data_IF_274931862912
#
_entry.id   IF_274931862912
#
_cell.length_a   1.000
_cell.length_b   1.000
_cell.length_c   1.000
_cell.angle_alpha   90.00
_cell.angle_beta   90.00
_cell.angle_gamma   90.00
#
_symmetry.space_group_name_H-M   'P 1'
#
loop_
_entity.id
_entity.type
_entity.pdbx_description
1 polymer ?
2 polymer ?
3 non-polymer ?
4 water ?
#
# COMPACT_ATOMS: atom_id res chain seq x y z
N UNK A 1 12.63 2.47 7.09
CA UNK A 1 13.63 2.03 8.05
C UNK A 1 13.52 2.86 9.32
N UNK A 2 13.07 2.25 10.41
CA UNK A 2 12.96 2.92 11.71
C UNK A 2 14.23 2.68 12.51
N UNK A 3 14.78 3.75 13.09
CA UNK A 3 15.95 3.63 13.93
C UNK A 3 17.26 3.46 13.19
N UNK A 4 17.29 3.72 11.90
CA UNK A 4 18.49 3.59 11.10
C UNK A 4 19.20 4.90 10.89
N UNK A 5 20.11 4.90 9.92
CA UNK A 5 20.92 6.06 9.57
C UNK A 5 20.85 6.28 8.07
N UNK A 6 21.18 7.50 7.64
CA UNK A 6 21.25 7.79 6.21
C UNK A 6 22.44 7.06 5.61
N UNK A 7 22.18 6.21 4.60
CA UNK A 7 23.28 5.54 3.91
C UNK A 7 24.20 6.56 3.27
N UNK A 8 25.50 6.24 3.23
CA UNK A 8 26.42 7.00 2.39
C UNK A 8 25.95 6.93 0.94
N UNK A 9 25.95 8.07 0.27
CA UNK A 9 25.43 8.13 -1.09
C UNK A 9 26.08 7.08 -1.97
N UNK A 10 25.26 6.31 -2.67
CA UNK A 10 25.67 5.25 -3.61
C UNK A 10 26.57 4.19 -2.96
N UNK A 11 26.50 4.02 -1.64
CA UNK A 11 27.21 2.92 -0.98
C UNK A 11 26.41 1.62 -0.98
N UNK A 12 25.17 1.66 -1.46
CA UNK A 12 24.31 0.48 -1.59
C UNK A 12 23.93 0.34 -3.05
N UNK A 13 24.88 -0.02 -3.93
CA UNK A 13 24.67 0.17 -5.38
C UNK A 13 23.67 -0.80 -6.00
N UNK A 14 23.32 -1.88 -5.30
CA UNK A 14 22.31 -2.84 -5.75
C UNK A 14 20.89 -2.41 -5.35
N UNK A 15 20.74 -1.39 -4.52
CA UNK A 15 19.42 -0.97 -4.06
C UNK A 15 18.67 -0.24 -5.16
N UNK A 16 17.43 -0.66 -5.43
CA UNK A 16 16.62 0.06 -6.40
C UNK A 16 15.32 0.51 -5.75
N UNK A 17 14.72 1.54 -6.34
CA UNK A 17 13.40 2.00 -5.95
C UNK A 17 12.43 1.57 -7.03
N UNK A 18 11.30 0.98 -6.64
CA UNK A 18 10.25 0.65 -7.60
C UNK A 18 9.21 1.76 -7.57
N UNK A 19 8.92 2.32 -8.74
CA UNK A 19 8.16 3.55 -8.87
C UNK A 19 7.01 3.30 -9.84
N UNK A 20 5.81 3.66 -9.43
CA UNK A 20 4.65 3.58 -10.32
C UNK A 20 3.82 4.85 -10.09
N UNK A 21 4.43 5.99 -10.41
CA UNK A 21 3.88 7.27 -10.04
C UNK A 21 4.34 7.77 -8.69
N UNK A 22 5.04 6.94 -7.92
CA UNK A 22 5.53 7.23 -6.58
C UNK A 22 6.39 6.04 -6.18
N UNK A 23 7.28 6.26 -5.23
CA UNK A 23 8.05 5.14 -4.70
C UNK A 23 7.13 4.26 -3.87
N UNK A 24 7.05 2.96 -4.20
CA UNK A 24 6.16 2.06 -3.45
C UNK A 24 6.84 0.83 -2.87
N UNK A 25 8.01 0.44 -3.36
CA UNK A 25 8.75 -0.73 -2.90
C UNK A 25 10.22 -0.57 -3.22
N UNK A 26 11.05 -1.35 -2.54
CA UNK A 26 12.43 -1.52 -2.90
C UNK A 26 12.66 -2.78 -3.72
N UNK A 27 13.91 -2.94 -4.17
CA UNK A 27 14.30 -4.16 -4.84
C UNK A 27 15.80 -4.25 -4.88
N UNK A 28 16.30 -5.36 -5.41
CA UNK A 28 17.74 -5.59 -5.51
C UNK A 28 18.13 -5.97 -6.93
N UNK A 29 19.12 -5.27 -7.49
CA UNK A 29 19.72 -5.68 -8.75
C UNK A 29 20.57 -6.93 -8.54
N UNK A 30 20.31 -7.98 -9.31
CA UNK A 30 21.04 -9.23 -9.18
C UNK A 30 21.78 -9.63 -10.45
N UNK A 31 21.55 -8.93 -11.55
CA UNK A 31 22.35 -9.06 -12.77
C UNK A 31 22.12 -7.78 -13.55
N UNK A 32 22.71 -7.71 -14.75
CA UNK A 32 22.57 -6.50 -15.56
C UNK A 32 21.11 -6.17 -15.79
N UNK A 33 20.26 -7.18 -16.00
CA UNK A 33 18.92 -6.93 -16.52
C UNK A 33 17.81 -7.49 -15.64
N UNK A 34 18.14 -7.98 -14.44
CA UNK A 34 17.14 -8.58 -13.56
C UNK A 34 17.19 -8.01 -12.17
N UNK A 35 16.01 -7.75 -11.60
CA UNK A 35 15.81 -7.24 -10.26
C UNK A 35 14.96 -8.23 -9.46
N UNK A 36 15.32 -8.44 -8.18
CA UNK A 36 14.56 -9.25 -7.24
C UNK A 36 13.82 -8.33 -6.27
N UNK A 37 12.54 -8.63 -6.02
CA UNK A 37 11.74 -7.85 -5.07
C UNK A 37 10.74 -8.78 -4.39
N UNK A 38 9.76 -8.19 -3.69
CA UNK A 38 8.75 -8.97 -2.98
C UNK A 38 7.56 -9.22 -3.88
N UNK A 39 6.98 -10.41 -3.76
CA UNK A 39 5.75 -10.72 -4.48
C UNK A 39 4.63 -9.74 -4.20
N UNK A 40 4.54 -9.21 -2.99
CA UNK A 40 3.42 -8.30 -2.72
C UNK A 40 3.67 -6.89 -3.27
N UNK A 41 4.81 -6.67 -3.93
CA UNK A 41 5.08 -5.47 -4.70
C UNK A 41 4.62 -5.56 -6.14
N UNK A 42 3.89 -6.61 -6.50
CA UNK A 42 3.47 -6.76 -7.88
C UNK A 42 2.60 -5.59 -8.29
N UNK A 43 2.94 -5.00 -9.43
CA UNK A 43 2.11 -4.04 -10.14
C UNK A 43 2.23 -4.33 -11.63
N UNK A 44 1.18 -4.00 -12.38
CA UNK A 44 1.19 -4.28 -13.82
C UNK A 44 2.19 -3.41 -14.57
N UNK A 45 2.50 -2.21 -14.05
CA UNK A 45 3.49 -1.33 -14.66
C UNK A 45 4.45 -0.82 -13.59
N UNK A 46 5.76 -1.01 -13.80
CA UNK A 46 6.76 -0.65 -12.81
C UNK A 46 7.95 -0.02 -13.51
N UNK A 47 8.38 1.14 -13.03
CA UNK A 47 9.66 1.72 -13.43
C UNK A 47 10.69 1.46 -12.34
N UNK A 48 11.83 0.92 -12.74
CA UNK A 48 12.91 0.65 -11.80
C UNK A 48 13.83 1.85 -11.81
N UNK A 49 14.16 2.39 -10.63
CA UNK A 49 15.06 3.53 -10.54
C UNK A 49 16.31 3.08 -9.81
N UNK A 50 17.41 2.98 -10.54
CA UNK A 50 18.70 2.58 -10.01
C UNK A 50 19.56 3.82 -9.75
N UNK A 51 20.63 3.62 -8.99
CA UNK A 51 21.53 4.74 -8.73
C UNK A 51 20.93 5.87 -7.93
N UNK A 52 19.88 5.60 -7.16
CA UNK A 52 19.20 6.63 -6.39
C UNK A 52 19.83 6.80 -5.02
N UNK A 53 19.87 8.04 -4.55
CA UNK A 53 20.09 8.31 -3.13
C UNK A 53 18.92 9.11 -2.59
N UNK A 54 18.77 10.38 -2.99
CA UNK A 54 17.57 11.16 -2.70
C UNK A 54 16.57 10.90 -3.82
N UNK A 55 15.41 10.30 -3.49
CA UNK A 55 14.51 9.91 -4.57
C UNK A 55 13.64 11.04 -5.09
N UNK A 56 13.73 12.24 -4.49
CA UNK A 56 12.97 13.40 -4.94
C UNK A 56 13.80 14.36 -5.79
N UNK A 57 15.12 14.23 -5.76
CA UNK A 57 16.01 15.19 -6.40
C UNK A 57 16.87 14.42 -7.40
N UNK A 58 17.01 14.97 -8.60
CA UNK A 58 17.90 14.40 -9.62
C UNK A 58 19.33 14.82 -9.28
N UNK A 59 20.18 13.85 -8.94
CA UNK A 59 21.51 14.15 -8.44
C UNK A 59 22.63 13.75 -9.40
N UNK A 60 22.36 12.92 -10.40
CA UNK A 60 23.35 12.67 -11.42
C UNK A 60 23.62 11.23 -11.80
N UNK A 61 23.27 10.27 -10.95
CA UNK A 61 23.61 8.87 -11.18
C UNK A 61 22.38 8.00 -11.47
N UNK A 62 21.21 8.61 -11.60
CA UNK A 62 19.99 7.85 -11.79
C UNK A 62 20.00 7.09 -13.11
N UNK A 63 19.48 5.87 -13.08
CA UNK A 63 19.03 5.16 -14.28
C UNK A 63 17.56 4.81 -14.08
N UNK A 64 16.70 5.30 -14.98
CA UNK A 64 15.27 4.96 -14.95
C UNK A 64 15.02 3.97 -16.09
N UNK A 65 14.71 2.72 -15.75
CA UNK A 65 14.47 1.68 -16.73
C UNK A 65 13.16 0.98 -16.42
N UNK A 66 12.23 0.99 -17.37
CA UNK A 66 10.94 0.36 -17.15
C UNK A 66 11.07 -1.16 -17.18
N UNK A 67 10.20 -1.82 -16.40
CA UNK A 67 10.14 -3.26 -16.39
C UNK A 67 9.52 -3.77 -17.69
N UNK A 68 10.20 -4.73 -18.32
CA UNK A 68 9.67 -5.44 -19.49
C UNK A 68 8.86 -6.66 -19.10
N UNK A 69 9.31 -7.39 -18.08
CA UNK A 69 8.59 -8.52 -17.53
C UNK A 69 8.57 -8.45 -16.01
N UNK A 70 7.43 -8.78 -15.44
CA UNK A 70 7.23 -8.81 -13.99
C UNK A 70 6.68 -10.19 -13.67
N UNK A 71 7.50 -11.02 -13.00
CA UNK A 71 7.20 -12.42 -12.83
C UNK A 71 7.14 -12.72 -11.33
N UNK A 72 5.94 -12.95 -10.82
CA UNK A 72 5.79 -13.31 -9.41
C UNK A 72 5.87 -14.82 -9.24
N UNK A 73 6.39 -15.25 -8.08
CA UNK A 73 6.50 -16.68 -7.82
C UNK A 73 5.13 -17.35 -7.99
N UNK A 74 5.05 -18.49 -8.68
CA UNK A 74 3.73 -19.08 -8.96
C UNK A 74 3.02 -19.59 -7.72
N UNK A 75 3.72 -19.83 -6.61
CA UNK A 75 3.10 -20.28 -5.39
C UNK A 75 2.97 -19.17 -4.34
N UNK A 76 3.22 -17.91 -4.73
CA UNK A 76 2.92 -16.77 -3.89
C UNK A 76 1.51 -16.90 -3.30
N UNK A 77 1.40 -16.70 -2.00
CA UNK A 77 0.12 -16.75 -1.30
C UNK A 77 -0.17 -15.38 -0.73
N UNK A 78 -1.26 -14.76 -1.21
CA UNK A 78 -1.55 -13.37 -0.86
C UNK A 78 -2.07 -13.23 0.55
N UNK A 79 -2.54 -14.32 1.16
CA UNK A 79 -3.01 -14.23 2.54
C UNK A 79 -1.87 -14.39 3.54
N UNK A 80 -0.98 -15.36 3.32
CA UNK A 80 0.10 -15.69 4.26
C UNK A 80 1.43 -15.06 3.89
N UNK A 81 1.55 -14.54 2.67
CA UNK A 81 2.81 -14.04 2.12
C UNK A 81 3.89 -15.11 2.05
N UNK A 82 3.52 -16.39 2.02
CA UNK A 82 4.46 -17.43 1.67
C UNK A 82 4.90 -17.27 0.21
N UNK A 83 6.18 -17.54 -0.05
CA UNK A 83 6.81 -17.33 -1.36
C UNK A 83 6.71 -15.88 -1.82
N UNK A 84 7.08 -14.95 -0.94
CA UNK A 84 6.95 -13.52 -1.23
C UNK A 84 8.16 -13.06 -2.03
N UNK A 85 8.15 -13.40 -3.32
CA UNK A 85 9.28 -13.04 -4.18
C UNK A 85 8.76 -12.81 -5.59
N UNK A 86 9.44 -11.91 -6.29
CA UNK A 86 9.08 -11.38 -7.60
C UNK A 86 10.36 -11.10 -8.35
N UNK A 87 10.39 -11.40 -9.65
CA UNK A 87 11.50 -10.98 -10.51
C UNK A 87 11.03 -9.96 -11.53
N UNK A 88 11.87 -8.96 -11.78
CA UNK A 88 11.64 -7.94 -12.80
C UNK A 88 12.77 -8.02 -13.82
N UNK A 89 12.41 -8.17 -15.09
CA UNK A 89 13.37 -8.05 -16.19
C UNK A 89 13.31 -6.64 -16.73
N UNK A 90 14.44 -5.94 -16.66
CA UNK A 90 14.53 -4.58 -17.17
C UNK A 90 14.40 -4.58 -18.68
N UNK A 91 13.78 -3.52 -19.22
CA UNK A 91 13.64 -3.43 -20.67
C UNK A 91 14.99 -3.24 -21.35
N UNK A 92 15.97 -2.69 -20.65
CA UNK A 92 17.34 -2.61 -21.13
C UNK A 92 18.28 -2.97 -19.99
N UNK A 93 19.45 -3.51 -20.31
CA UNK A 93 20.43 -3.80 -19.25
C UNK A 93 20.82 -2.53 -18.52
N UNK A 94 20.96 -2.64 -17.20
CA UNK A 94 21.47 -1.51 -16.42
C UNK A 94 22.95 -1.32 -16.69
N UNK A 95 23.39 -0.08 -16.68
CA UNK A 95 24.80 0.24 -16.82
C UNK A 95 25.47 0.03 -15.47
N UNK A 96 26.39 -0.94 -15.42
CA UNK A 96 27.10 -1.30 -14.21
C UNK A 96 28.29 -0.35 -14.11
N UNK A 97 28.14 0.70 -13.31
CA UNK A 97 29.15 1.75 -13.24
C UNK A 97 30.00 1.68 -11.99
N UNK A 98 29.68 0.79 -11.06
CA UNK A 98 30.51 0.53 -9.88
C UNK A 98 31.43 -0.66 -10.18
N UNK A 99 32.71 -0.52 -9.82
CA UNK A 99 33.68 -1.61 -9.89
C UNK A 99 33.88 -2.25 -8.52
N UNK B 1 -19.32 -1.86 -6.03
CA UNK B 1 -18.57 -1.59 -7.25
C UNK B 1 -19.18 -2.39 -8.40
N UNK B 2 -19.63 -1.70 -9.44
CA UNK B 2 -20.19 -2.33 -10.64
C UNK B 2 -19.11 -2.39 -11.71
N UNK B 3 -18.94 -3.56 -12.31
CA UNK B 3 -18.01 -3.71 -13.41
C UNK B 3 -16.57 -3.82 -13.00
N UNK B 4 -16.29 -4.09 -11.74
CA UNK B 4 -14.93 -4.17 -11.26
C UNK B 4 -14.39 -5.59 -11.29
N UNK B 5 -13.38 -5.82 -10.46
CA UNK B 5 -12.78 -7.13 -10.29
C UNK B 5 -12.53 -7.37 -8.80
N UNK B 6 -12.45 -8.66 -8.43
CA UNK B 6 -12.05 -8.99 -7.07
C UNK B 6 -10.66 -8.45 -6.83
N UNK B 7 -10.51 -7.60 -5.82
CA UNK B 7 -9.16 -7.16 -5.44
C UNK B 7 -8.32 -8.35 -5.04
N UNK B 8 -7.05 -8.34 -5.42
CA UNK B 8 -6.12 -9.28 -4.81
C UNK B 8 -6.16 -9.14 -3.29
N UNK B 9 -6.30 -10.27 -2.60
CA UNK B 9 -6.44 -10.24 -1.15
C UNK B 9 -5.35 -9.41 -0.50
N UNK B 10 -5.75 -8.42 0.29
CA UNK B 10 -4.87 -7.55 1.07
C UNK B 10 -4.05 -6.61 0.21
N UNK B 11 -4.38 -6.45 -1.06
CA UNK B 11 -3.69 -5.51 -1.94
C UNK B 11 -4.18 -4.08 -1.77
N UNK B 12 -5.23 -3.87 -0.98
CA UNK B 12 -5.74 -2.53 -0.69
C UNK B 12 -5.73 -2.38 0.83
N UNK B 13 -4.56 -2.28 1.47
CA UNK B 13 -4.47 -2.42 2.93
C UNK B 13 -5.05 -1.25 3.71
N UNK B 14 -5.34 -0.14 3.04
CA UNK B 14 -5.94 1.02 3.69
C UNK B 14 -7.45 0.98 3.69
N UNK B 15 -8.04 0.04 2.93
CA UNK B 15 -9.49 -0.07 2.85
C UNK B 15 -10.04 -0.63 4.16
N UNK B 16 -11.07 0.01 4.69
CA UNK B 16 -11.72 -0.54 5.87
C UNK B 16 -13.20 -0.70 5.59
N UNK B 17 -13.83 -1.55 6.39
CA UNK B 17 -15.27 -1.69 6.43
C UNK B 17 -15.78 -1.02 7.70
N UNK B 18 -16.81 -0.18 7.57
CA UNK B 18 -17.52 0.38 8.72
C UNK B 18 -18.72 -0.50 9.01
N UNK B 19 -18.83 -0.96 10.26
CA UNK B 19 -19.79 -2.00 10.64
C UNK B 19 -20.58 -1.52 11.85
N UNK B 20 -21.91 -1.59 11.76
CA UNK B 20 -22.77 -1.21 12.88
C UNK B 20 -23.92 -2.22 12.93
N UNK B 21 -23.55 -3.47 13.18
CA UNK B 21 -24.44 -4.59 13.03
C UNK B 21 -24.46 -5.19 11.63
N UNK B 22 -23.77 -4.54 10.69
CA UNK B 22 -23.72 -4.91 9.27
C UNK B 22 -22.74 -3.96 8.62
N UNK B 23 -22.21 -4.36 7.47
CA UNK B 23 -21.38 -3.45 6.69
C UNK B 23 -22.29 -2.40 6.05
N UNK B 24 -22.01 -1.12 6.32
CA UNK B 24 -22.81 -0.04 5.75
C UNK B 24 -22.00 1.01 5.00
N UNK B 25 -20.68 1.06 5.17
CA UNK B 25 -19.86 2.05 4.47
C UNK B 25 -18.43 1.57 4.39
N UNK B 26 -17.67 2.19 3.50
CA UNK B 26 -16.23 2.04 3.48
C UNK B 26 -15.53 3.21 4.16
N UNK B 27 -14.22 3.09 4.23
CA UNK B 27 -13.38 4.17 4.74
C UNK B 27 -11.93 3.84 4.44
N UNK B 28 -11.06 4.78 4.78
CA UNK B 28 -9.64 4.71 4.45
C UNK B 28 -8.83 5.00 5.70
N UNK B 29 -7.87 4.11 6.01
CA UNK B 29 -6.94 4.34 7.10
C UNK B 29 -5.90 5.34 6.63
N UNK B 30 -5.79 6.48 7.33
CA UNK B 30 -4.84 7.52 6.95
C UNK B 30 -3.73 7.71 7.98
N UNK B 31 -3.81 7.05 9.13
CA UNK B 31 -2.72 6.94 10.09
C UNK B 31 -3.05 5.76 10.99
N UNK B 32 -2.16 5.44 11.93
CA UNK B 32 -2.47 4.22 12.67
C UNK B 32 -3.72 4.37 13.54
N UNK B 33 -4.19 5.58 13.82
CA UNK B 33 -5.36 5.68 14.68
C UNK B 33 -6.49 6.53 14.07
N UNK B 34 -6.41 6.88 12.79
CA UNK B 34 -7.44 7.71 12.19
C UNK B 34 -7.92 7.15 10.86
N UNK B 35 -9.24 7.17 10.67
CA UNK B 35 -9.89 6.75 9.43
C UNK B 35 -10.69 7.91 8.86
N UNK B 36 -10.65 8.11 7.55
CA UNK B 36 -11.52 9.10 6.89
C UNK B 36 -12.59 8.38 6.09
N UNK B 37 -13.80 8.94 6.10
CA UNK B 37 -14.95 8.34 5.43
C UNK B 37 -15.87 9.48 4.99
N UNK B 38 -17.10 9.14 4.59
CA UNK B 38 -18.06 10.14 4.12
C UNK B 38 -18.92 10.63 5.27
N UNK B 39 -19.23 11.92 5.26
CA UNK B 39 -20.12 12.48 6.27
C UNK B 39 -21.45 11.75 6.36
N UNK B 40 -22.00 11.34 5.21
CA UNK B 40 -23.29 10.67 5.30
C UNK B 40 -23.20 9.24 5.83
N UNK B 41 -21.99 8.75 6.14
CA UNK B 41 -21.79 7.49 6.84
C UNK B 41 -21.83 7.64 8.35
N UNK B 42 -22.16 8.83 8.85
CA UNK B 42 -22.18 9.01 10.28
C UNK B 42 -23.23 8.10 10.90
N UNK B 43 -22.77 7.37 11.92
CA UNK B 43 -23.61 6.67 12.89
C UNK B 43 -22.99 6.91 14.26
N UNK B 44 -23.81 6.78 15.31
CA UNK B 44 -23.34 7.09 16.66
C UNK B 44 -22.43 6.00 17.21
N UNK B 45 -22.55 4.77 16.73
CA UNK B 45 -21.66 3.67 17.10
C UNK B 45 -21.13 3.04 15.83
N UNK B 46 -19.80 2.91 15.74
CA UNK B 46 -19.18 2.33 14.55
C UNK B 46 -18.02 1.45 14.98
N UNK B 47 -17.95 0.25 14.40
CA UNK B 47 -16.79 -0.63 14.53
C UNK B 47 -16.05 -0.64 13.21
N UNK B 48 -14.77 -0.31 13.24
CA UNK B 48 -13.95 -0.28 12.04
C UNK B 48 -13.32 -1.65 11.87
N UNK B 49 -13.45 -2.22 10.68
CA UNK B 49 -12.92 -3.55 10.43
C UNK B 49 -11.82 -3.43 9.39
N UNK B 50 -10.59 -3.61 9.83
CA UNK B 50 -9.40 -3.50 8.99
C UNK B 50 -8.88 -4.89 8.64
N UNK B 51 -8.05 -4.93 7.60
CA UNK B 51 -7.49 -6.20 7.18
C UNK B 51 -8.47 -7.15 6.53
N UNK B 52 -9.58 -6.62 6.00
CA UNK B 52 -10.67 -7.45 5.51
C UNK B 52 -10.49 -7.78 4.04
N UNK B 53 -10.85 -9.02 3.67
CA UNK B 53 -11.06 -9.36 2.27
C UNK B 53 -12.49 -9.84 2.09
N UNK B 54 -12.82 -11.03 2.59
CA UNK B 54 -14.18 -11.53 2.66
C UNK B 54 -14.77 -11.01 3.98
N UNK B 55 -15.78 -10.14 3.91
CA UNK B 55 -16.33 -9.56 5.13
C UNK B 55 -17.30 -10.48 5.85
N UNK B 56 -17.60 -11.65 5.28
CA UNK B 56 -18.47 -12.64 5.90
C UNK B 56 -17.70 -13.73 6.62
N UNK B 57 -16.39 -13.85 6.39
CA UNK B 57 -15.58 -14.99 6.82
C UNK B 57 -14.34 -14.47 7.54
N UNK B 58 -14.02 -15.06 8.69
CA UNK B 58 -12.80 -14.70 9.42
C UNK B 58 -11.64 -15.43 8.77
N UNK B 59 -10.73 -14.69 8.15
CA UNK B 59 -9.69 -15.29 7.34
C UNK B 59 -8.29 -15.15 7.92
N UNK B 60 -8.10 -14.32 8.96
CA UNK B 60 -6.85 -14.33 9.69
C UNK B 60 -6.14 -13.00 9.86
N UNK B 61 -6.51 -12.01 9.06
CA UNK B 61 -5.80 -10.74 9.04
C UNK B 61 -6.65 -9.59 9.57
N UNK B 62 -7.86 -9.86 10.02
CA UNK B 62 -8.77 -8.82 10.49
C UNK B 62 -8.26 -8.16 11.76
N UNK B 63 -8.52 -6.86 11.86
CA UNK B 63 -8.47 -6.11 13.11
C UNK B 63 -9.81 -5.40 13.28
N UNK B 64 -10.52 -5.70 14.36
CA UNK B 64 -11.77 -5.01 14.68
C UNK B 64 -11.45 -3.99 15.75
N UNK B 65 -11.68 -2.71 15.48
CA UNK B 65 -11.38 -1.66 16.45
C UNK B 65 -12.56 -0.70 16.48
N UNK B 66 -13.18 -0.53 17.65
CA UNK B 66 -14.33 0.34 17.73
C UNK B 66 -13.91 1.80 17.61
N UNK B 67 -14.81 2.61 17.04
CA UNK B 67 -14.58 4.04 16.95
C UNK B 67 -14.64 4.66 18.34
N UNK B 68 -13.62 5.44 18.69
CA UNK B 68 -13.65 6.20 19.94
C UNK B 68 -14.21 7.60 19.74
N UNK B 69 -13.99 8.20 18.58
CA UNK B 69 -14.61 9.47 18.30
C UNK B 69 -14.98 9.47 16.82
N UNK B 70 -16.12 10.06 16.52
CA UNK B 70 -16.67 10.15 15.16
C UNK B 70 -17.00 11.62 14.92
N UNK B 71 -16.22 12.27 14.05
CA UNK B 71 -16.23 13.72 13.89
C UNK B 71 -16.62 14.06 12.46
N UNK B 72 -17.86 14.50 12.26
CA UNK B 72 -18.29 14.87 10.92
C UNK B 72 -17.90 16.32 10.62
N UNK B 73 -17.62 16.62 9.34
CA UNK B 73 -17.23 17.98 9.01
C UNK B 73 -18.29 18.96 9.48
N UNK B 74 -17.92 20.07 10.13
CA UNK B 74 -18.95 20.95 10.70
C UNK B 74 -19.85 21.58 9.67
N UNK B 75 -19.43 21.68 8.42
CA UNK B 75 -20.22 22.28 7.35
C UNK B 75 -20.92 21.25 6.48
N UNK B 76 -20.92 19.97 6.89
CA UNK B 76 -21.64 18.93 6.16
C UNK B 76 -23.09 19.36 5.92
N UNK B 77 -23.54 19.23 4.68
CA UNK B 77 -24.91 19.57 4.28
C UNK B 77 -25.64 18.27 3.92
N UNK B 78 -26.62 17.88 4.74
CA UNK B 78 -27.27 16.60 4.48
C UNK B 78 -28.17 16.64 3.25
N UNK B 79 -28.53 17.84 2.78
CA UNK B 79 -29.38 17.99 1.60
C UNK B 79 -28.57 17.84 0.31
N UNK B 80 -27.43 18.53 0.21
CA UNK B 80 -26.65 18.59 -1.02
C UNK B 80 -25.43 17.71 -1.00
N UNK B 81 -25.09 17.14 0.16
CA UNK B 81 -23.88 16.38 0.42
C UNK B 81 -22.61 17.20 0.24
N UNK B 82 -22.70 18.53 0.29
CA UNK B 82 -21.47 19.31 0.31
C UNK B 82 -20.72 19.06 1.62
N UNK B 83 -19.39 19.01 1.53
CA UNK B 83 -18.50 18.69 2.66
C UNK B 83 -18.79 17.31 3.22
N UNK B 84 -18.87 16.32 2.32
CA UNK B 84 -19.20 14.93 2.69
C UNK B 84 -17.94 14.21 3.15
N UNK B 85 -17.49 14.58 4.35
CA UNK B 85 -16.31 13.97 4.93
C UNK B 85 -16.50 13.83 6.44
N UNK B 86 -15.83 12.82 6.99
CA UNK B 86 -15.96 12.32 8.34
C UNK B 86 -14.61 11.77 8.77
N UNK B 87 -14.27 11.94 10.05
CA UNK B 87 -13.06 11.35 10.62
C UNK B 87 -13.47 10.46 11.78
N UNK B 88 -12.80 9.32 11.89
CA UNK B 88 -13.00 8.37 12.98
C UNK B 88 -11.67 8.20 13.68
N UNK B 89 -11.66 8.43 15.01
CA UNK B 89 -10.52 8.06 15.83
C UNK B 89 -10.72 6.67 16.39
N UNK B 90 -9.78 5.77 16.11
CA UNK B 90 -9.86 4.40 16.60
C UNK B 90 -9.57 4.36 18.09
N UNK B 91 -10.21 3.43 18.79
CA UNK B 91 -9.97 3.37 20.23
C UNK B 91 -8.59 2.84 20.56
N UNK B 92 -7.93 2.17 19.63
CA UNK B 92 -6.53 1.83 19.80
C UNK B 92 -5.86 1.89 18.43
N UNK B 93 -4.55 2.10 18.39
CA UNK B 93 -3.87 2.18 17.09
C UNK B 93 -3.99 0.86 16.35
N UNK B 94 -4.32 0.94 15.06
CA UNK B 94 -4.25 -0.24 14.24
C UNK B 94 -2.81 -0.74 14.17
N UNK B 95 -2.65 -2.05 14.06
CA UNK B 95 -1.33 -2.62 13.85
C UNK B 95 -1.00 -2.58 12.37
N UNK B 96 0.06 -1.84 12.01
CA UNK B 96 0.48 -1.67 10.62
C UNK B 96 1.33 -2.89 10.26
N UNK B 97 0.74 -3.88 9.58
CA UNK B 97 1.44 -5.12 9.31
C UNK B 97 1.79 -5.31 7.84
N UNK B 98 1.40 -4.38 6.97
CA UNK B 98 1.86 -4.35 5.60
C UNK B 98 3.10 -3.45 5.53
N UNK B 99 4.21 -4.00 5.07
CA UNK B 99 5.44 -3.22 4.93
C UNK B 99 5.35 -2.41 3.63
N UNK C 1 26.02 1.72 -9.33
CA UNK C 1 25.08 0.64 -9.63
C UNK C 1 25.83 -0.63 -9.92
N UNK C 2 25.51 -1.69 -9.17
CA UNK C 2 26.09 -2.99 -9.42
C UNK C 2 25.17 -4.05 -8.82
N UNK C 3 25.40 -5.29 -9.20
CA UNK C 3 24.56 -6.40 -8.78
C UNK C 3 25.09 -7.00 -7.49
N UNK C 4 24.15 -7.48 -6.66
CA UNK C 4 24.46 -8.20 -5.43
C UNK C 4 24.35 -9.69 -5.73
N UNK C 5 25.25 -10.47 -5.13
CA UNK C 5 25.30 -11.90 -5.42
C UNK C 5 24.18 -12.66 -4.71
N UNK C 6 23.75 -13.75 -5.34
CA UNK C 6 22.79 -14.63 -4.69
C UNK C 6 23.49 -15.42 -3.59
N UNK C 7 22.75 -15.83 -2.57
CA UNK C 7 23.39 -16.49 -1.42
C UNK C 7 23.81 -17.92 -1.74
N UNK C 8 24.89 -18.35 -1.10
CA UNK C 8 25.41 -19.71 -1.26
C UNK C 8 25.01 -20.63 -0.11
N UNK C 9 24.37 -20.09 0.92
CA UNK C 9 23.91 -20.87 2.06
C UNK C 9 22.73 -20.12 2.68
N UNK C 10 21.89 -20.82 3.45
CA UNK C 10 20.75 -20.15 4.09
C UNK C 10 21.21 -19.21 5.19
N UNK C 11 20.32 -18.37 5.72
CA UNK C 11 20.75 -17.42 6.74
C UNK C 11 21.17 -18.12 8.02
N UNK C 12 22.13 -17.51 8.72
CA UNK C 12 22.67 -18.05 9.97
C UNK C 12 22.40 -17.08 11.09
N UNK C 13 21.78 -17.56 12.17
CA UNK C 13 21.45 -16.71 13.31
C UNK C 13 22.70 -15.95 13.79
N UNK C 14 22.50 -14.66 14.11
CA UNK C 14 23.56 -13.81 14.62
C UNK C 14 24.30 -13.00 13.58
N UNK C 15 24.12 -13.31 12.29
CA UNK C 15 24.85 -12.65 11.22
C UNK C 15 24.42 -11.19 11.09
N UNK C 16 25.39 -10.28 11.22
CA UNK C 16 25.10 -8.87 11.04
C UNK C 16 24.77 -8.60 9.57
N UNK C 17 23.65 -7.92 9.33
CA UNK C 17 23.12 -7.74 7.98
C UNK C 17 22.72 -6.29 7.76
N UNK C 18 22.81 -5.84 6.50
CA UNK C 18 22.47 -4.49 6.12
C UNK C 18 21.11 -4.50 5.44
N UNK C 19 20.15 -3.79 6.04
CA UNK C 19 18.81 -3.58 5.49
C UNK C 19 18.71 -2.12 5.04
N UNK C 20 18.06 -1.89 3.90
CA UNK C 20 18.01 -0.52 3.40
C UNK C 20 16.69 -0.26 2.68
N UNK C 21 16.28 1.01 2.66
CA UNK C 21 15.07 1.35 1.94
C UNK C 21 14.65 2.78 2.21
N UNK C 22 13.61 3.18 1.49
CA UNK C 22 13.01 4.52 1.62
C UNK C 22 11.68 4.46 2.36
N UNK C 23 11.46 3.40 3.12
CA UNK C 23 10.24 3.26 3.88
C UNK C 23 10.15 4.22 5.05
N UNK C 24 8.97 4.20 5.67
CA UNK C 24 8.69 5.06 6.82
C UNK C 24 9.77 4.91 7.88
N UNK C 25 10.14 6.04 8.48
CA UNK C 25 11.15 6.05 9.53
C UNK C 25 10.56 6.16 10.93
N UNK C 26 9.24 6.14 11.07
CA UNK C 26 8.59 6.27 12.37
C UNK C 26 7.72 5.06 12.68
N UNK C 27 7.67 4.70 13.96
CA UNK C 27 6.66 3.74 14.44
C UNK C 27 5.27 4.36 14.42
N UNK C 28 5.12 5.55 15.01
CA UNK C 28 3.85 6.25 15.05
C UNK C 28 3.80 7.34 13.99
N UNK C 29 2.68 7.43 13.29
CA UNK C 29 2.64 8.41 12.23
C UNK C 29 3.53 8.00 11.06
N UNK C 30 3.95 9.00 10.30
CA UNK C 30 4.69 8.75 9.07
C UNK C 30 5.68 9.86 8.80
N UNK C 31 6.88 9.48 8.43
CA UNK C 31 7.89 10.41 7.91
C UNK C 31 8.63 9.59 6.86
N UNK C 32 8.35 9.88 5.60
CA UNK C 32 8.97 9.15 4.51
C UNK C 32 10.21 9.90 4.07
N UNK C 33 11.39 9.28 4.13
CA UNK C 33 12.62 10.03 3.88
C UNK C 33 12.84 10.23 2.39
N UNK C 34 13.56 11.31 2.08
CA UNK C 34 14.02 11.51 0.72
C UNK C 34 15.30 10.73 0.45
N UNK C 35 16.17 10.59 1.45
CA UNK C 35 17.45 9.91 1.31
C UNK C 35 17.38 8.48 1.80
N UNK C 36 18.08 7.59 1.11
CA UNK C 36 18.09 6.16 1.44
C UNK C 36 18.59 5.93 2.85
N UNK C 37 17.88 5.08 3.60
CA UNK C 37 18.21 4.76 4.99
C UNK C 37 18.81 3.36 5.11
N UNK C 38 19.69 3.21 6.08
CA UNK C 38 20.40 1.97 6.30
C UNK C 38 20.19 1.52 7.75
N UNK C 39 20.23 0.21 7.95
CA UNK C 39 20.14 -0.35 9.29
C UNK C 39 20.98 -1.62 9.35
N UNK C 40 21.82 -1.72 10.38
CA UNK C 40 22.57 -2.95 10.65
C UNK C 40 21.82 -3.75 11.70
N UNK C 41 21.48 -5.00 11.38
CA UNK C 41 20.65 -5.81 12.28
C UNK C 41 21.06 -7.26 12.12
N UNK C 42 21.02 -8.03 13.20
CA UNK C 42 21.37 -9.45 13.13
C UNK C 42 20.20 -10.35 12.78
N UNK C 43 20.51 -11.42 12.04
CA UNK C 43 19.56 -12.51 11.88
C UNK C 43 19.22 -13.08 13.24
N UNK C 44 17.94 -13.34 13.46
CA UNK C 44 17.45 -13.96 14.68
C UNK C 44 17.38 -15.48 14.52
N UNK C 45 17.32 -16.21 15.63
CA UNK C 45 17.22 -17.65 15.48
C UNK C 45 15.83 -18.05 15.00
N UNK C 46 15.76 -19.25 14.41
CA UNK C 46 14.49 -19.79 13.95
C UNK C 46 13.46 -19.88 15.07
N UNK C 47 13.90 -20.28 16.28
CA UNK C 47 13.00 -20.38 17.43
C UNK C 47 12.49 -19.01 17.86
N UNK C 48 13.36 -17.98 17.86
CA UNK C 48 12.90 -16.65 18.21
C UNK C 48 11.88 -16.14 17.20
N UNK C 49 12.07 -16.46 15.93
CA UNK C 49 11.17 -16.02 14.88
C UNK C 49 9.80 -16.68 15.02
N UNK C 50 9.80 -18.01 15.21
CA UNK C 50 8.55 -18.73 15.44
C UNK C 50 7.89 -18.30 16.74
N UNK C 51 8.67 -18.14 17.82
CA UNK C 51 8.07 -17.69 19.07
C UNK C 51 7.44 -16.31 18.92
N UNK C 52 7.98 -15.48 18.03
CA UNK C 52 7.42 -14.14 17.82
C UNK C 52 6.13 -14.18 17.02
N UNK C 53 6.01 -15.15 16.11
CA UNK C 53 4.90 -15.20 15.14
C UNK C 53 4.40 -16.62 15.06
N UNK C 54 3.76 -17.12 16.12
CA UNK C 54 3.45 -18.55 16.21
C UNK C 54 2.57 -19.01 15.06
N UNK C 55 3.00 -20.09 14.41
CA UNK C 55 2.27 -20.69 13.32
C UNK C 55 2.33 -19.98 11.99
N UNK C 56 3.01 -18.83 11.90
CA UNK C 56 2.97 -17.99 10.71
C UNK C 56 4.29 -17.94 9.95
N UNK C 57 5.32 -18.61 10.45
CA UNK C 57 6.64 -18.59 9.83
C UNK C 57 6.78 -19.89 9.05
N UNK C 58 6.88 -19.78 7.73
CA UNK C 58 7.15 -20.95 6.90
C UNK C 58 8.64 -21.15 6.73
N UNK C 59 9.00 -22.26 6.07
CA UNK C 59 10.40 -22.51 5.74
C UNK C 59 10.98 -21.42 4.84
N UNK C 60 10.13 -20.62 4.20
CA UNK C 60 10.58 -19.61 3.23
C UNK C 60 10.72 -18.24 3.86
N UNK C 61 10.66 -18.16 5.19
CA UNK C 61 10.76 -16.88 5.90
C UNK C 61 11.77 -17.00 7.03
N UNK C 62 12.40 -15.86 7.35
CA UNK C 62 13.24 -15.78 8.53
C UNK C 62 13.16 -14.37 9.08
N UNK C 63 13.64 -14.20 10.29
CA UNK C 63 13.51 -12.94 11.02
C UNK C 63 14.85 -12.27 11.19
N UNK C 64 14.85 -10.94 11.11
CA UNK C 64 16.05 -10.13 11.28
C UNK C 64 15.67 -8.92 12.12
N UNK C 65 16.53 -8.59 13.08
CA UNK C 65 16.31 -7.37 13.84
C UNK C 65 16.49 -7.54 15.33
N UNK C 66 15.58 -6.96 16.11
CA UNK C 66 15.77 -6.81 17.54
C UNK C 66 14.45 -7.09 18.25
N UNK C 67 14.45 -8.05 19.17
CA UNK C 67 13.22 -8.35 19.89
C UNK C 67 12.80 -7.20 20.80
N UNK C 68 13.72 -6.32 21.17
CA UNK C 68 13.41 -5.13 21.95
C UNK C 68 12.78 -4.04 21.11
N UNK C 69 12.74 -4.20 19.78
CA UNK C 69 12.20 -3.19 18.91
C UNK C 69 13.19 -2.04 18.70
N UNK C 70 12.63 -0.90 18.30
CA UNK C 70 13.39 0.32 18.12
C UNK C 70 14.02 0.48 16.74
N UNK C 71 14.40 -0.62 16.09
CA UNK C 71 15.11 -0.60 14.82
C UNK C 71 14.50 -1.70 13.94
N UNK C 72 14.02 -1.34 12.76
CA UNK C 72 13.23 -2.28 11.96
C UNK C 72 13.04 -1.70 10.57
N UNK C 73 12.62 -2.56 9.63
CA UNK C 73 12.09 -2.06 8.37
C UNK C 73 10.62 -1.68 8.56
N UNK C 74 10.04 -1.02 7.56
CA UNK C 74 8.70 -0.47 7.74
C UNK C 74 8.05 -0.26 6.38
N UNK C 75 6.84 0.30 6.40
CA UNK C 75 6.06 0.55 5.19
C UNK C 75 6.87 1.32 4.15
N UNK C 76 6.90 0.80 2.93
CA UNK C 76 7.73 1.36 1.88
C UNK C 76 9.09 0.71 1.74
N UNK C 77 9.52 -0.11 2.69
CA UNK C 77 10.77 -0.85 2.51
C UNK C 77 10.55 -2.20 1.83
N UNK C 78 9.30 -2.65 1.72
CA UNK C 78 8.98 -3.96 1.13
C UNK C 78 9.73 -4.17 -0.17
N UNK C 79 10.25 -5.39 -0.33
CA UNK C 79 10.97 -5.77 -1.54
C UNK C 79 12.45 -5.48 -1.52
N UNK C 80 12.93 -4.68 -0.56
CA UNK C 80 14.31 -4.29 -0.51
C UNK C 80 15.18 -5.35 0.14
N UNK C 81 16.48 -5.07 0.17
CA UNK C 81 17.51 -6.08 0.49
C UNK C 81 17.85 -6.21 1.96
N UNK C 82 18.27 -7.43 2.28
CA UNK C 82 18.99 -7.78 3.51
C UNK C 82 20.27 -8.47 3.06
N UNK C 83 21.41 -7.83 3.32
CA UNK C 83 22.67 -8.26 2.71
C UNK C 83 23.72 -8.51 3.78
N UNK C 84 24.44 -9.62 3.65
CA UNK C 84 25.60 -9.90 4.46
C UNK C 84 26.64 -10.61 3.61
N UNK C 85 27.90 -10.24 3.83
CA UNK C 85 29.04 -10.88 3.15
C UNK C 85 28.86 -10.93 1.64
N UNK C 86 28.36 -9.84 1.08
CA UNK C 86 28.24 -9.74 -0.35
C UNK C 86 27.13 -10.56 -0.96
N UNK C 87 26.22 -11.11 -0.15
CA UNK C 87 25.14 -11.92 -0.68
C UNK C 87 23.79 -11.38 -0.23
N UNK C 88 22.77 -11.55 -1.08
CA UNK C 88 21.40 -11.16 -0.74
C UNK C 88 20.74 -12.30 0.04
N UNK C 89 20.61 -12.14 1.35
CA UNK C 89 19.99 -13.22 2.14
C UNK C 89 18.48 -13.06 2.27
N UNK C 90 17.96 -11.85 2.24
CA UNK C 90 16.55 -11.65 2.50
C UNK C 90 15.94 -10.54 1.67
N UNK C 91 14.61 -10.57 1.60
CA UNK C 91 13.78 -9.55 0.97
C UNK C 91 12.79 -9.07 2.03
N UNK C 92 12.69 -7.75 2.21
CA UNK C 92 11.76 -7.20 3.19
C UNK C 92 10.36 -7.67 2.84
N UNK C 93 9.68 -8.32 3.79
CA UNK C 93 8.40 -8.97 3.51
C UNK C 93 7.29 -8.47 4.43
N UNK C 94 7.32 -8.74 5.73
CA UNK C 94 6.20 -8.32 6.56
C UNK C 94 6.65 -8.17 8.02
N UNK C 95 5.69 -7.89 8.88
CA UNK C 95 5.91 -7.80 10.31
C UNK C 95 4.74 -7.09 10.96
N UNK C 96 4.72 -7.09 12.30
CA UNK C 96 3.62 -6.51 13.05
C UNK C 96 4.05 -5.12 13.52
N UNK C 97 3.51 -4.09 12.90
CA UNK C 97 4.00 -2.77 13.16
C UNK C 97 5.44 -2.66 12.70
N UNK C 98 6.08 -1.59 13.17
CA UNK C 98 7.48 -1.30 12.87
C UNK C 98 8.21 -1.03 14.17
N UNK C 99 9.30 -1.77 14.40
CA UNK C 99 10.15 -1.59 15.58
C UNK C 99 9.35 -1.76 16.87
N UNK C 100 8.27 -2.55 16.83
CA UNK C 100 7.54 -2.90 18.05
C UNK C 100 8.25 -4.00 18.81
N UNK C 101 8.03 -4.02 20.12
CA UNK C 101 8.62 -5.06 20.95
C UNK C 101 8.03 -6.43 20.61
N UNK C 102 8.90 -7.45 20.59
CA UNK C 102 8.53 -8.84 20.30
C UNK C 102 8.07 -9.04 18.86
N UNK C 103 8.27 -8.06 17.99
CA UNK C 103 7.73 -8.10 16.63
C UNK C 103 8.83 -7.72 15.64
N UNK C 104 9.80 -8.60 15.41
CA UNK C 104 10.88 -8.27 14.47
C UNK C 104 10.40 -8.40 13.03
N UNK C 105 11.22 -7.89 12.13
CA UNK C 105 10.91 -8.01 10.72
C UNK C 105 10.97 -9.44 10.24
N UNK C 106 10.09 -9.76 9.30
CA UNK C 106 10.06 -11.05 8.62
C UNK C 106 10.48 -10.85 7.17
N UNK C 107 11.36 -11.71 6.69
CA UNK C 107 12.01 -11.54 5.40
C UNK C 107 11.91 -12.84 4.60
N UNK C 108 11.81 -12.70 3.28
CA UNK C 108 11.83 -13.87 2.41
C UNK C 108 13.22 -14.49 2.38
N UNK C 109 13.29 -15.81 2.54
CA UNK C 109 14.58 -16.53 2.55
C UNK C 109 15.03 -16.77 1.11
N UNK C 110 15.86 -15.86 0.58
CA UNK C 110 16.24 -15.86 -0.83
C UNK C 110 16.91 -17.16 -1.25
N UNK C 111 17.69 -17.77 -0.34
CA UNK C 111 18.40 -18.99 -0.68
C UNK C 111 17.46 -20.07 -1.21
N UNK C 112 16.22 -20.11 -0.71
CA UNK C 112 15.28 -21.14 -1.11
C UNK C 112 14.87 -21.02 -2.57
N UNK C 113 15.13 -19.88 -3.19
CA UNK C 113 14.70 -19.55 -4.55
C UNK C 113 15.86 -19.40 -5.51
N UNK C 114 17.06 -19.81 -5.13
CA UNK C 114 18.20 -19.67 -6.03
C UNK C 114 17.92 -20.37 -7.36
N UNK C 115 17.41 -21.60 -7.30
CA UNK C 115 17.09 -22.31 -8.55
C UNK C 115 15.92 -21.66 -9.29
N UNK C 116 14.89 -21.22 -8.58
CA UNK C 116 13.77 -20.55 -9.26
C UNK C 116 14.26 -19.31 -9.98
N UNK C 117 15.20 -18.59 -9.37
CA UNK C 117 15.69 -17.35 -9.98
C UNK C 117 16.50 -17.67 -11.23
N UNK C 118 17.42 -18.64 -11.14
CA UNK C 118 18.21 -18.99 -12.31
C UNK C 118 17.35 -19.57 -13.42
N UNK C 119 16.41 -20.45 -13.05
CA UNK C 119 15.53 -21.06 -14.06
C UNK C 119 14.69 -20.02 -14.76
N UNK C 120 14.12 -19.07 -14.00
CA UNK C 120 13.25 -18.05 -14.58
C UNK C 120 14.05 -17.13 -15.49
N UNK C 121 15.27 -16.77 -15.10
CA UNK C 121 16.11 -15.94 -15.95
C UNK C 121 16.43 -16.65 -17.24
N UNK C 122 16.78 -17.94 -17.17
CA UNK C 122 17.13 -18.69 -18.38
C UNK C 122 15.94 -18.84 -19.32
N UNK C 123 14.72 -18.96 -18.80
CA UNK C 123 13.55 -19.14 -19.64
C UNK C 123 13.03 -17.83 -20.22
N UNK C 124 13.60 -16.70 -19.82
CA UNK C 124 13.08 -15.40 -20.22
C UNK C 124 14.19 -14.47 -20.68
N UNK D 1 -2.41 -4.38 6.58
CA UNK D 1 -3.00 -3.11 7.00
C UNK D 1 -1.95 -2.02 7.00
N UNK D 2 -2.22 -0.92 6.29
CA UNK D 2 -1.35 0.25 6.34
C UNK D 2 -2.16 1.46 5.90
N UNK D 3 -1.60 2.64 6.11
CA UNK D 3 -2.31 3.89 5.86
C UNK D 3 -1.97 4.43 4.48
N UNK D 4 -2.92 5.12 3.89
CA UNK D 4 -2.75 5.80 2.60
C UNK D 4 -2.43 7.27 2.86
N UNK D 5 -1.58 7.86 2.03
CA UNK D 5 -1.16 9.25 2.21
C UNK D 5 -2.27 10.22 1.79
N UNK D 6 -2.28 11.38 2.44
CA UNK D 6 -3.16 12.48 2.02
C UNK D 6 -2.63 13.10 0.74
N UNK D 7 -3.52 13.67 -0.09
CA UNK D 7 -3.08 14.20 -1.39
C UNK D 7 -2.30 15.50 -1.24
N UNK D 8 -1.31 15.67 -2.10
CA UNK D 8 -0.48 16.86 -2.10
C UNK D 8 -0.91 17.87 -3.15
N UNK D 9 -1.90 17.52 -3.98
CA UNK D 9 -2.49 18.41 -4.96
C UNK D 9 -3.91 17.94 -5.26
N UNK D 10 -4.76 18.80 -5.81
CA UNK D 10 -6.15 18.38 -6.08
C UNK D 10 -6.22 17.44 -7.26
N UNK D 11 -7.37 16.80 -7.50
CA UNK D 11 -7.45 15.80 -8.57
C UNK D 11 -7.16 16.41 -9.93
N UNK D 12 -6.64 15.57 -10.83
CA UNK D 12 -6.27 15.99 -12.18
C UNK D 12 -7.00 15.12 -13.21
N UNK D 13 -7.71 15.77 -14.13
CA UNK D 13 -8.48 15.07 -15.15
C UNK D 13 -7.61 14.05 -15.88
N UNK D 14 -8.17 12.85 -16.08
CA UNK D 14 -7.52 11.78 -16.82
C UNK D 14 -6.70 10.83 -15.97
N UNK D 15 -6.52 11.13 -14.69
CA UNK D 15 -5.67 10.30 -13.84
C UNK D 15 -6.36 8.96 -13.53
N UNK D 16 -5.66 7.87 -13.86
CA UNK D 16 -6.12 6.52 -13.54
C UNK D 16 -6.13 6.34 -12.04
N UNK D 17 -7.27 5.92 -11.49
CA UNK D 17 -7.50 5.87 -10.05
C UNK D 17 -8.10 4.51 -9.67
N UNK D 18 -7.87 4.07 -8.43
CA UNK D 18 -8.42 2.81 -7.96
C UNK D 18 -9.52 3.08 -6.94
N UNK D 19 -10.72 2.59 -7.21
CA UNK D 19 -11.86 2.69 -6.31
C UNK D 19 -12.19 1.30 -5.79
N UNK D 20 -12.59 1.21 -4.53
CA UNK D 20 -12.77 -0.12 -3.97
C UNK D 20 -13.87 -0.10 -2.92
N UNK D 21 -14.46 -1.27 -2.69
CA UNK D 21 -15.52 -1.37 -1.70
C UNK D 21 -16.28 -2.68 -1.79
N UNK D 22 -17.19 -2.86 -0.84
CA UNK D 22 -18.08 -4.01 -0.76
C UNK D 22 -19.50 -3.66 -1.16
N UNK D 23 -19.70 -2.61 -1.96
CA UNK D 23 -21.04 -2.20 -2.33
C UNK D 23 -21.66 -3.05 -3.44
N UNK D 24 -22.86 -2.64 -3.84
CA UNK D 24 -23.64 -3.36 -4.84
C UNK D 24 -22.83 -3.54 -6.12
N UNK D 25 -22.89 -4.74 -6.72
CA UNK D 25 -22.17 -4.98 -7.97
C UNK D 25 -23.07 -4.93 -9.20
N UNK D 26 -24.37 -4.68 -9.04
CA UNK D 26 -25.32 -4.65 -10.16
C UNK D 26 -25.79 -3.22 -10.41
N UNK D 27 -25.96 -2.88 -11.69
CA UNK D 27 -26.57 -1.60 -12.05
C UNK D 27 -28.07 -1.62 -11.87
N UNK D 28 -28.70 -2.75 -12.18
CA UNK D 28 -30.11 -2.96 -11.90
C UNK D 28 -30.24 -4.16 -10.98
N UNK D 29 -31.01 -4.00 -9.91
CA UNK D 29 -31.07 -5.01 -8.88
C UNK D 29 -30.00 -4.79 -7.83
N UNK D 30 -29.79 -5.83 -7.02
CA UNK D 30 -28.83 -5.74 -5.92
C UNK D 30 -28.21 -7.09 -5.66
N UNK D 31 -26.88 -7.09 -5.57
CA UNK D 31 -26.12 -8.23 -5.09
C UNK D 31 -24.87 -7.72 -4.40
N UNK D 32 -24.73 -8.06 -3.17
CA UNK D 32 -23.64 -7.52 -2.39
C UNK D 32 -22.59 -8.59 -2.20
N UNK D 33 -21.35 -8.29 -2.56
CA UNK D 33 -20.30 -9.32 -2.61
C UNK D 33 -19.70 -9.57 -1.24
N UNK D 34 -19.21 -10.80 -1.06
CA UNK D 34 -18.44 -11.13 0.13
C UNK D 34 -17.04 -10.53 0.07
N UNK D 35 -16.44 -10.51 -1.13
CA UNK D 35 -15.05 -10.16 -1.32
C UNK D 35 -14.92 -8.74 -1.84
N UNK D 36 -13.89 -8.04 -1.37
CA UNK D 36 -13.65 -6.66 -1.76
C UNK D 36 -13.50 -6.54 -3.27
N UNK D 37 -14.19 -5.57 -3.86
CA UNK D 37 -14.11 -5.32 -5.30
C UNK D 37 -13.26 -4.08 -5.59
N UNK D 38 -12.61 -4.09 -6.77
CA UNK D 38 -11.71 -3.04 -7.21
C UNK D 38 -12.13 -2.52 -8.57
N UNK D 39 -11.85 -1.25 -8.83
CA UNK D 39 -12.14 -0.73 -10.16
C UNK D 39 -11.13 0.34 -10.52
N UNK D 40 -10.59 0.25 -11.73
CA UNK D 40 -9.64 1.25 -12.20
C UNK D 40 -10.39 2.21 -13.12
N UNK D 41 -10.34 3.51 -12.80
CA UNK D 41 -11.19 4.45 -13.51
C UNK D 41 -10.56 5.82 -13.50
N UNK D 42 -10.75 6.60 -14.56
CA UNK D 42 -10.10 7.92 -14.62
C UNK D 42 -10.94 9.04 -14.03
N UNK D 43 -10.23 10.05 -13.55
CA UNK D 43 -10.88 11.29 -13.14
C UNK D 43 -11.44 11.97 -14.38
N UNK D 44 -12.66 12.48 -14.25
CA UNK D 44 -13.30 13.20 -15.35
C UNK D 44 -13.00 14.69 -15.22
N UNK D 45 -13.23 15.43 -16.30
CA UNK D 45 -12.95 16.86 -16.24
C UNK D 45 -14.01 17.57 -15.42
N UNK D 46 -13.64 18.74 -14.89
CA UNK D 46 -14.62 19.53 -14.14
C UNK D 46 -15.85 19.81 -15.00
N UNK D 47 -15.62 20.15 -16.28
CA UNK D 47 -16.73 20.44 -17.20
C UNK D 47 -17.63 19.23 -17.40
N UNK D 48 -17.05 18.05 -17.56
CA UNK D 48 -17.88 16.85 -17.73
C UNK D 48 -18.65 16.56 -16.46
N UNK D 49 -18.01 16.78 -15.31
CA UNK D 49 -18.70 16.54 -14.04
C UNK D 49 -19.91 17.46 -13.90
N UNK D 50 -19.70 18.77 -14.13
CA UNK D 50 -20.79 19.72 -14.02
C UNK D 50 -21.87 19.49 -15.08
N UNK D 51 -21.46 19.18 -16.31
CA UNK D 51 -22.43 18.90 -17.36
C UNK D 51 -23.33 17.72 -17.01
N UNK D 52 -22.80 16.76 -16.24
CA UNK D 52 -23.56 15.57 -15.91
C UNK D 52 -24.59 15.83 -14.82
N UNK D 53 -24.27 16.73 -13.88
CA UNK D 53 -25.11 17.01 -12.72
C UNK D 53 -25.22 18.53 -12.57
N UNK D 54 -25.90 19.20 -13.50
CA UNK D 54 -25.84 20.67 -13.52
C UNK D 54 -26.37 21.28 -12.21
N UNK D 55 -25.61 22.24 -11.70
CA UNK D 55 -25.97 22.93 -10.46
C UNK D 55 -25.77 22.16 -9.17
N UNK D 56 -25.30 20.91 -9.25
CA UNK D 56 -25.20 20.06 -8.06
C UNK D 56 -23.75 19.78 -7.63
N UNK D 57 -22.77 20.28 -8.39
CA UNK D 57 -21.36 20.00 -8.14
C UNK D 57 -20.72 21.25 -7.55
N UNK D 58 -20.25 21.14 -6.31
CA UNK D 58 -19.54 22.24 -5.67
C UNK D 58 -18.04 22.06 -5.85
N UNK D 59 -17.30 23.09 -5.41
CA UNK D 59 -15.84 23.00 -5.43
C UNK D 59 -15.28 21.85 -4.61
N UNK D 60 -16.09 21.24 -3.75
CA UNK D 60 -15.62 20.17 -2.90
C UNK D 60 -15.93 18.79 -3.48
N UNK D 61 -16.21 18.74 -4.77
CA UNK D 61 -16.80 17.58 -5.40
C UNK D 61 -16.08 17.35 -6.73
N UNK D 62 -15.89 16.09 -7.13
CA UNK D 62 -15.32 15.83 -8.45
C UNK D 62 -15.83 14.46 -8.91
N UNK D 63 -15.65 14.19 -10.21
CA UNK D 63 -16.23 13.01 -10.83
C UNK D 63 -15.13 12.07 -11.30
N UNK D 64 -15.38 10.77 -11.12
CA UNK D 64 -14.50 9.69 -11.58
C UNK D 64 -15.38 8.62 -12.20
N UNK D 65 -14.91 8.02 -13.28
CA UNK D 65 -15.69 6.99 -13.95
C UNK D 65 -15.74 7.17 -15.45
N UNK D 66 -16.88 6.80 -16.04
CA UNK D 66 -17.03 6.66 -17.48
C UNK D 66 -18.39 7.21 -17.86
N UNK D 67 -18.41 8.19 -18.77
CA UNK D 67 -19.70 8.77 -19.14
C UNK D 67 -20.62 7.76 -19.82
N UNK D 68 -20.07 6.68 -20.36
CA UNK D 68 -20.87 5.61 -20.95
C UNK D 68 -21.22 4.49 -19.96
N UNK D 69 -21.01 4.71 -18.67
CA UNK D 69 -21.48 3.75 -17.67
C UNK D 69 -20.69 2.44 -17.65
N UNK D 70 -21.36 1.41 -17.14
CA UNK D 70 -20.82 0.07 -17.05
C UNK D 70 -19.90 -0.19 -15.87
N UNK D 71 -19.19 0.84 -15.39
CA UNK D 71 -18.21 0.72 -14.33
C UNK D 71 -18.32 1.95 -13.43
N UNK D 72 -18.47 1.73 -12.12
CA UNK D 72 -18.85 2.79 -11.18
C UNK D 72 -18.77 2.21 -9.77
N UNK D 73 -18.80 3.10 -8.78
CA UNK D 73 -19.08 2.71 -7.40
C UNK D 73 -20.59 2.69 -7.18
N UNK D 74 -21.03 2.14 -6.04
CA UNK D 74 -22.46 1.95 -5.86
C UNK D 74 -22.80 1.90 -4.37
N UNK D 75 -24.09 1.76 -4.09
CA UNK D 75 -24.59 1.73 -2.72
C UNK D 75 -23.79 0.75 -1.87
N UNK D 76 -23.28 1.24 -0.74
CA UNK D 76 -22.45 0.44 0.14
C UNK D 76 -20.98 0.64 -0.09
N UNK D 77 -20.61 1.38 -1.13
CA UNK D 77 -19.22 1.82 -1.32
C UNK D 77 -18.97 3.16 -0.66
N UNK D 78 -20.03 3.90 -0.33
CA UNK D 78 -19.95 5.21 0.32
C UNK D 78 -18.87 5.27 1.38
N UNK D 79 -18.09 6.36 1.34
CA UNK D 79 -17.02 6.60 2.29
C UNK D 79 -15.70 5.95 1.94
N UNK D 80 -15.69 5.04 0.95
CA UNK D 80 -14.47 4.35 0.60
C UNK D 80 -13.55 5.19 -0.27
N UNK D 81 -12.39 4.60 -0.60
CA UNK D 81 -11.30 5.35 -1.25
C UNK D 81 -11.32 5.44 -2.77
N UNK D 82 -10.73 6.53 -3.25
CA UNK D 82 -10.28 6.72 -4.62
C UNK D 82 -8.83 7.12 -4.54
N UNK D 83 -7.95 6.29 -5.09
CA UNK D 83 -6.52 6.40 -4.83
C UNK D 83 -5.74 6.44 -6.15
N UNK D 84 -4.77 7.34 -6.22
CA UNK D 84 -3.82 7.35 -7.32
C UNK D 84 -2.46 7.77 -6.78
N UNK D 85 -1.41 7.12 -7.27
CA UNK D 85 -0.04 7.49 -6.95
C UNK D 85 0.19 7.57 -5.44
N UNK D 86 -0.36 6.59 -4.72
CA UNK D 86 -0.17 6.47 -3.29
C UNK D 86 -0.89 7.49 -2.44
N UNK D 87 -1.86 8.19 -3.01
CA UNK D 87 -2.54 9.32 -2.39
C UNK D 87 -4.04 9.13 -2.44
N UNK D 88 -4.72 9.50 -1.36
CA UNK D 88 -6.19 9.43 -1.30
C UNK D 88 -6.76 10.68 -1.94
N UNK D 89 -7.26 10.57 -3.17
CA UNK D 89 -7.78 11.75 -3.83
C UNK D 89 -9.26 11.97 -3.55
N UNK D 90 -10.04 10.90 -3.38
CA UNK D 90 -11.49 11.04 -3.29
C UNK D 90 -12.10 10.11 -2.26
N UNK D 91 -13.33 10.47 -1.87
CA UNK D 91 -14.19 9.65 -1.02
C UNK D 91 -15.49 9.38 -1.79
N UNK D 92 -15.89 8.10 -1.85
CA UNK D 92 -17.15 7.74 -2.52
C UNK D 92 -18.28 8.52 -1.85
N UNK D 93 -18.97 9.36 -2.61
CA UNK D 93 -19.99 10.26 -2.05
C UNK D 93 -21.38 9.98 -2.63
N UNK D 94 -21.64 10.26 -3.91
CA UNK D 94 -22.99 10.07 -4.41
C UNK D 94 -22.97 9.89 -5.92
N UNK D 95 -24.16 9.74 -6.49
CA UNK D 95 -24.35 9.69 -7.93
C UNK D 95 -25.79 9.32 -8.22
N UNK D 96 -26.16 9.32 -9.51
CA UNK D 96 -27.52 8.95 -9.91
C UNK D 96 -27.50 7.51 -10.40
N UNK D 97 -28.03 6.58 -9.58
CA UNK D 97 -27.88 5.18 -9.91
C UNK D 97 -26.41 4.78 -9.86
N UNK D 98 -26.13 3.64 -10.50
CA UNK D 98 -24.77 3.10 -10.56
C UNK D 98 -24.49 2.61 -11.97
N UNK D 99 -23.39 3.09 -12.55
CA UNK D 99 -22.89 2.66 -13.86
C UNK D 99 -23.88 2.94 -14.98
N UNK D 100 -24.74 3.94 -14.80
CA UNK D 100 -25.61 4.39 -15.87
C UNK D 100 -24.90 5.38 -16.78
N UNK D 101 -25.40 5.48 -18.00
CA UNK D 101 -24.85 6.45 -18.93
C UNK D 101 -25.07 7.86 -18.41
N UNK D 102 -24.09 8.73 -18.65
CA UNK D 102 -24.15 10.16 -18.35
C UNK D 102 -24.15 10.46 -16.86
N UNK D 103 -23.96 9.45 -16.00
CA UNK D 103 -24.14 9.60 -14.56
C UNK D 103 -22.95 8.99 -13.84
N UNK D 104 -21.78 9.62 -13.91
CA UNK D 104 -20.60 9.08 -13.24
C UNK D 104 -20.68 9.31 -11.74
N UNK D 105 -19.81 8.61 -11.01
CA UNK D 105 -19.76 8.79 -9.57
C UNK D 105 -19.22 10.15 -9.20
N UNK D 106 -19.78 10.73 -8.13
CA UNK D 106 -19.32 11.99 -7.56
C UNK D 106 -18.58 11.70 -6.25
N UNK D 107 -17.45 12.37 -6.05
CA UNK D 107 -16.53 12.08 -4.97
C UNK D 107 -16.15 13.33 -4.19
N UNK D 108 -15.95 13.19 -2.88
CA UNK D 108 -15.45 14.29 -2.09
C UNK D 108 -13.99 14.55 -2.43
N UNK D 109 -13.66 15.83 -2.66
CA UNK D 109 -12.31 16.26 -3.01
C UNK D 109 -11.46 16.34 -1.74
N UNK D 110 -10.71 15.27 -1.46
CA UNK D 110 -10.03 15.16 -0.16
C UNK D 110 -9.01 16.29 0.01
N UNK D 111 -8.40 16.74 -1.08
CA UNK D 111 -7.40 17.81 -0.97
C UNK D 111 -7.94 19.07 -0.30
N UNK D 112 -9.22 19.38 -0.50
CA UNK D 112 -9.79 20.58 0.11
C UNK D 112 -9.84 20.51 1.62
N UNK D 113 -9.64 19.33 2.21
CA UNK D 113 -9.83 19.13 3.64
C UNK D 113 -8.54 18.75 4.35
N UNK D 114 -7.39 18.88 3.69
CA UNK D 114 -6.15 18.38 4.28
C UNK D 114 -5.83 19.14 5.56
N UNK D 115 -6.06 20.45 5.57
CA UNK D 115 -5.86 21.24 6.78
C UNK D 115 -6.84 20.84 7.87
N UNK D 116 -8.12 20.68 7.49
CA UNK D 116 -9.12 20.27 8.47
C UNK D 116 -8.76 18.93 9.09
N UNK D 117 -8.23 18.01 8.29
CA UNK D 117 -7.87 16.69 8.80
C UNK D 117 -6.74 16.82 9.80
N UNK D 118 -5.66 17.52 9.42
CA UNK D 118 -4.53 17.60 10.33
C UNK D 118 -4.86 18.38 11.59
N UNK D 119 -5.66 19.44 11.48
CA UNK D 119 -6.06 20.20 12.66
C UNK D 119 -6.93 19.36 13.59
N UNK D 120 -7.87 18.60 13.02
CA UNK D 120 -8.73 17.75 13.84
C UNK D 120 -7.93 16.67 14.56
N UNK D 121 -6.95 16.08 13.87
CA UNK D 121 -6.11 15.07 14.53
C UNK D 121 -5.30 15.71 15.64
N UNK D 122 -4.74 16.90 15.38
CA UNK D 122 -3.94 17.57 16.40
C UNK D 122 -4.76 17.89 17.65
N UNK D 123 -6.00 18.37 17.47
CA UNK D 123 -6.84 18.74 18.61
C UNK D 123 -7.36 17.52 19.37
N UNK D 124 -7.17 16.33 18.85
CA UNK D 124 -7.68 15.12 19.49
C UNK D 124 -6.56 14.11 19.73
X LIG E 1 17.56 11.07 -7.17
X LIG F 1 -13.02 -11.37 6.87
#
# INVERSE_FOLDING_TARGET
IVGGYICEENSVPYQVSLNSGYHFCGGSLISEQWVVSAGHCYKSRIQVRLGEHNIEVLEGNEQFINAAKIIRHPKYNSRTLDNDILLIKLSSPAVINSR
IVGGYICEENSVPYQVSLNSGYHFCGGSLISEQWVVSAGHCYKSRIQVRLGEHNIEVLEGNEQFINAAKIIRHPKYNSRTLDNDILLIKLSSPAVINSR
VSAISLPTAPPAAGTESLISGWGNTLSSGADYPDELQCLDAPVLSQAECEASYPGKITNNMFCVGFLEGGKDSCQGDSGGPVVSNGELQGIVSWGYGCAQKNRPGVYTKVYNYVDWIKDTIAANS
VSAISLPTAPPAAGTESLISGWGNTLSSGADYPDELQCLDAPVLSQAECEASYPGKITNNMFCVGFLEGGKDSCQGDSGGPVVSNGELQGIVSWGYGCAQKNRPGVYTKVYNYVDWIKDTIAANS
CA CA
CA CA
#
